data_IF_035241436609
#
_entry.id   IF_035241436609
#
_cell.length_a   1.000
_cell.length_b   1.000
_cell.length_c   1.000
_cell.angle_alpha   90.00
_cell.angle_beta   90.00
_cell.angle_gamma   90.00
#
_symmetry.space_group_name_H-M   'P 1'
#
loop_
_entity.id
_entity.type
_entity.pdbx_description
1 polymer ?
#
# COMPACT_ATOMS: atom_id res chain seq x y z
N UNK A 1 -1.33 6.67 17.17
CA UNK A 1 -0.69 6.78 16.08
C UNK A 1 -1.33 7.55 15.25
N UNK A 2 -1.55 8.52 14.65
CA UNK A 2 -2.20 9.18 14.08
C UNK A 2 -2.23 8.81 12.46
N UNK A 3 -3.05 8.90 11.33
CA UNK A 3 -2.75 8.48 10.09
C UNK A 3 -1.54 9.72 9.18
N UNK A 4 -1.43 10.40 10.11
CA UNK A 4 -0.42 11.39 9.58
C UNK A 4 1.11 10.76 10.02
N UNK A 5 1.41 10.36 11.38
CA UNK A 5 2.39 9.59 11.85
C UNK A 5 2.50 8.55 11.13
N UNK A 6 1.61 7.71 10.64
CA UNK A 6 2.12 6.88 9.46
C UNK A 6 2.62 6.58 8.14
N UNK A 7 2.21 7.68 7.90
CA UNK A 7 3.07 8.80 6.24
C UNK A 7 3.91 9.20 6.95
N UNK A 8 4.01 9.90 7.32
CA UNK A 8 5.80 9.98 8.22
C UNK A 8 6.66 8.97 7.94
N UNK A 9 6.58 8.26 9.04
CA UNK A 9 7.03 7.27 9.30
C UNK A 9 7.54 6.21 7.87
N UNK A 10 6.28 5.90 7.14
CA UNK A 10 6.28 5.59 5.92
C UNK A 10 7.43 6.12 4.65
N UNK A 11 7.61 7.89 4.52
CA UNK A 11 8.58 8.28 3.87
C UNK A 11 10.17 8.45 4.89
N UNK A 12 10.23 8.48 6.14
CA UNK A 12 11.58 8.03 6.77
C UNK A 12 11.93 6.63 6.09
N UNK A 13 11.14 5.21 6.10
CA UNK A 13 11.36 4.44 6.15
C UNK A 13 11.57 4.17 4.29
N UNK A 14 11.25 4.87 3.36
CA UNK A 14 11.25 5.00 2.05
C UNK A 14 12.43 5.91 1.82
N UNK A 15 12.45 6.79 2.58
CA UNK A 15 13.99 7.83 2.24
C UNK A 15 15.40 6.81 2.18
N UNK A 16 15.41 5.40 3.61
CA UNK A 16 16.41 5.12 3.95
C UNK A 16 16.25 3.34 3.28
N UNK A 17 15.53 3.37 2.32
CA UNK A 17 15.57 2.04 1.89
C UNK A 17 14.43 1.09 2.37
N UNK A 18 14.05 1.56 3.02
CA UNK A 18 13.42 0.12 3.67
C UNK A 18 11.60 -0.03 3.32
N UNK A 19 11.93 -0.09 1.77
CA UNK A 19 10.55 -0.47 1.29
C UNK A 19 9.76 -1.22 1.84
N UNK A 20 9.75 -2.37 2.36
CA UNK A 20 8.93 -3.11 2.70
C UNK A 20 8.00 -2.67 4.27
N UNK A 21 8.69 -2.12 4.95
CA UNK A 21 8.45 -1.13 6.13
C UNK A 21 7.31 -0.22 5.83
N UNK A 22 7.85 0.56 4.32
CA UNK A 22 7.49 2.09 4.31
C UNK A 22 5.79 1.67 3.31
N UNK A 23 5.82 0.74 2.77
CA UNK A 23 4.70 -0.20 2.25
C UNK A 23 3.75 -0.36 3.62
N UNK A 24 4.23 -1.34 4.45
CA UNK A 24 3.42 -1.61 5.52
C UNK A 24 2.71 -0.41 6.30
N UNK A 25 3.63 0.53 6.45
CA UNK A 25 3.00 1.52 7.05
C UNK A 25 1.83 2.44 5.85
N UNK A 26 2.24 2.63 4.67
CA UNK A 26 1.31 2.95 4.01
C UNK A 26 -0.09 2.33 3.96
N UNK A 27 0.13 1.07 3.92
CA UNK A 27 -1.18 0.17 3.94
C UNK A 27 -2.29 0.26 5.19
N UNK A 28 -1.24 0.19 6.27
CA UNK A 28 -1.53 0.66 7.80
C UNK A 28 -3.07 2.23 7.51
N UNK A 29 -1.95 3.08 7.17
CA UNK A 29 -2.52 4.32 7.07
C UNK A 29 -4.05 4.34 5.38
N UNK A 30 -4.16 3.57 5.13
CA UNK A 30 -4.90 3.32 4.41
C UNK A 30 -6.25 2.47 4.36
N UNK A 31 -5.46 1.30 5.43
CA UNK A 31 -6.68 0.83 6.43
C UNK A 31 -7.43 1.91 7.44
N UNK A 32 -6.52 2.66 8.09
CA UNK A 32 -7.65 3.94 8.71
C UNK A 32 -8.11 4.83 8.40
N UNK A 33 -8.13 5.54 7.09
CA UNK A 33 -8.68 6.21 6.09
C UNK A 33 -9.78 5.25 6.02
N UNK A 34 -9.76 4.00 5.55
CA UNK A 34 -10.83 3.19 4.72
C UNK A 34 -11.95 3.09 5.88
N UNK A 35 -11.51 2.95 7.26
CA UNK A 35 -12.68 2.92 8.19
C UNK A 35 -13.19 4.04 8.26
N UNK A 36 -12.12 5.34 8.35
CA UNK A 36 -12.97 6.67 8.62
C UNK A 36 -13.46 6.77 7.51
N UNK A 37 -13.40 6.38 6.50
CA UNK A 37 -14.32 6.80 5.19
C UNK A 37 -15.88 6.17 4.92
N UNK A 38 -15.53 5.00 5.81
CA UNK A 38 -16.56 3.70 5.36
C UNK A 38 -17.09 3.28 6.59
N UNK A 39 -17.63 4.29 7.32
CA UNK A 39 -17.75 3.71 9.21
C UNK A 39 -18.76 2.47 9.45
N UNK A 40 -20.00 3.04 8.35
CA UNK A 40 -21.24 1.86 7.70
C UNK A 40 -20.70 0.28 7.68
N UNK A 41 -19.76 0.22 7.10
CA UNK A 41 -18.98 -0.80 6.13
C UNK A 41 -18.47 -1.89 7.86
N UNK A 42 -19.30 -3.09 7.78
CA UNK A 42 -18.70 -4.23 8.75
C UNK A 42 -17.49 -4.77 8.14
N UNK A 43 -16.19 -4.54 8.91
CA UNK A 43 -15.29 -5.61 8.59
C UNK A 43 -14.17 -4.83 7.65
N UNK A 44 -12.93 -5.07 8.55
CA UNK A 44 -11.81 -4.18 7.55
C UNK A 44 -11.42 -4.41 6.18
N UNK A 45 -11.45 -5.48 6.24
CA UNK A 45 -11.15 -5.98 4.39
C UNK A 45 -12.45 -5.26 3.36
N UNK A 46 -13.45 -5.41 4.21
CA UNK A 46 -14.87 -5.20 3.11
C UNK A 46 -14.57 -3.44 2.91
N UNK A 47 -14.05 -2.68 3.93
CA UNK A 47 -13.88 -0.78 4.05
C UNK A 47 -12.79 -0.82 3.20
N UNK A 48 -11.48 -1.60 3.53
CA UNK A 48 -10.33 -1.90 2.68
C UNK A 48 -10.36 -1.20 1.51
N UNK A 49 -11.09 -2.45 0.29
CA UNK A 49 -11.37 -2.90 -0.72
C UNK A 49 -12.12 -1.79 -1.54
N UNK A 50 -13.25 -1.64 -0.22
CA UNK A 50 -14.19 -0.75 -0.66
C UNK A 50 -13.47 1.04 -1.16
N UNK A 51 -12.62 1.26 -0.22
CA UNK A 51 -11.85 2.95 -0.50
C UNK A 51 -10.78 2.54 -1.77
N UNK A 52 -10.32 1.39 -1.94
CA UNK A 52 -9.30 1.37 -2.76
C UNK A 52 -9.98 1.61 -4.14
N UNK A 53 -11.28 0.80 -4.38
CA UNK A 53 -12.21 1.03 -5.57
C UNK A 53 -12.41 2.62 -5.76
N UNK A 54 -12.77 3.39 -4.96
CA UNK A 54 -12.85 5.30 -4.96
C UNK A 54 -11.30 6.08 -4.91
N UNK A 55 -10.07 5.06 -5.21
CA UNK A 55 -9.00 5.39 -5.36
C UNK A 55 -8.10 5.18 -7.09
N UNK A 56 -9.52 4.17 -7.55
CA UNK A 56 -9.10 4.02 -9.32
C UNK A 56 -10.39 3.39 -9.85
N UNK A 57 -10.28 3.25 -11.20
CA UNK A 57 -11.57 2.75 -11.90
C UNK A 57 -11.19 1.57 -12.63
N UNK A 58 -9.74 0.88 -12.08
CA UNK A 58 -9.14 -0.30 -12.76
C UNK A 58 -9.31 -1.47 -11.92
N UNK A 59 -9.36 -2.64 -12.25
CA UNK A 59 -9.02 -4.06 -11.58
C UNK A 59 -7.74 -4.39 -12.04
N UNK A 60 -6.79 -5.09 -11.36
CA UNK A 60 -5.22 -6.34 -11.44
C UNK A 60 -5.95 -7.00 -10.87
N UNK A 61 -6.01 -8.05 -11.77
CA UNK A 61 -5.74 -9.60 -11.45
C UNK A 61 -4.32 -9.86 -11.77
N UNK A 62 -3.84 -10.97 -10.31
CA UNK A 62 -2.19 -10.93 -10.26
C UNK A 62 -2.25 -12.59 -10.04
N UNK A 63 -1.67 -13.33 -10.72
CA UNK A 63 -1.36 -14.87 -10.14
C UNK A 63 -0.52 -14.56 -9.27
N UNK A 64 -0.94 -15.45 -8.22
CA UNK A 64 -0.16 -15.39 -7.07
C UNK A 64 -0.74 -17.37 -6.04
N UNK A 65 0.71 -18.19 -6.21
CA UNK A 65 0.14 -19.35 -5.33
C UNK A 65 -1.01 -20.16 -6.62
N UNK A 66 -0.51 -19.88 -7.98
CA UNK A 66 -1.63 -20.53 -8.71
C UNK A 66 -3.03 -20.28 -8.78
N UNK A 67 -3.22 -18.91 -8.14
CA UNK A 67 -4.34 -18.51 -8.51
C UNK A 67 -4.64 -17.36 -8.95
N UNK A 68 -5.38 -16.64 -9.48
CA UNK A 68 -5.71 -15.40 -10.05
C UNK A 68 -6.05 -14.65 -9.06
N UNK A 69 -5.80 -13.70 -8.36
CA UNK A 69 -6.36 -13.20 -7.29
C UNK A 69 -6.27 -11.41 -7.24
N UNK A 70 -6.84 -10.47 -6.70
CA UNK A 70 -7.31 -8.88 -6.79
C UNK A 70 -6.33 -8.64 -6.20
N UNK A 71 -5.22 -7.35 -7.08
CA UNK A 71 -4.42 -7.11 -6.27
C UNK A 71 -5.02 -6.12 -5.01
N UNK A 72 -5.80 -5.66 -4.85
CA UNK A 72 -6.42 -4.37 -3.96
C UNK A 72 -6.78 -5.71 -2.50
N UNK A 73 -7.20 -6.64 -3.12
CA UNK A 73 -7.58 -8.36 -2.03
C UNK A 73 -5.70 -8.46 -1.76
N UNK A 74 -5.19 -8.87 -2.21
CA UNK A 74 -3.34 -9.02 -2.39
C UNK A 74 -3.12 -7.88 -1.00
N UNK A 75 -3.13 -6.62 -0.82
CA UNK A 75 -2.69 -5.65 -0.17
C UNK A 75 -3.12 -6.25 1.23
N UNK A 76 -4.72 -6.07 1.23
CA UNK A 76 -5.21 -6.26 2.61
C UNK A 76 -4.65 -7.51 2.91
N UNK A 77 -4.50 -8.50 2.44
CA UNK A 77 -4.20 -9.79 2.80
C UNK A 77 -2.51 -9.81 3.25
N UNK A 78 -1.82 -9.22 2.72
CA UNK A 78 -0.19 -8.72 3.25
C UNK A 78 -0.26 -8.02 4.49
N UNK A 79 -1.13 -6.76 4.15
CA UNK A 79 -1.36 -6.31 5.40
C UNK A 79 -1.69 -6.31 6.97
N UNK A 80 -2.23 -7.78 6.64
CA UNK A 80 -2.87 -8.67 8.09
C UNK A 80 -2.25 -9.76 8.37
N UNK A 81 -1.84 -9.94 7.62
CA UNK A 81 -0.51 -10.99 7.57
C UNK A 81 0.60 -10.47 8.32
N UNK A 82 0.95 -9.17 8.22
CA UNK A 82 2.28 -8.98 8.63
C UNK A 82 1.78 -8.30 9.90
N UNK A 83 0.23 -7.81 10.51
CA UNK A 83 0.23 -7.00 11.88
C UNK A 83 -0.03 -8.63 12.68
N UNK A 84 -0.38 -9.66 12.09
CA UNK A 84 -0.75 -11.01 13.08
C UNK A 84 0.21 -11.92 13.13
N UNK A 85 0.85 -12.47 11.97
CA UNK A 85 1.25 -13.75 12.42
C UNK A 85 2.76 -13.94 12.29
N UNK A 86 4.07 -13.10 11.80
CA UNK A 86 5.41 -14.05 12.09
C UNK A 86 6.45 -12.86 12.30
N UNK A 87 6.93 -11.79 12.90
CA UNK A 87 8.04 -11.19 13.00
C UNK A 87 8.81 -11.11 12.24
N UNK A 88 8.49 -12.00 10.95
CA UNK A 88 9.11 -11.98 9.73
C UNK A 88 7.98 -11.74 8.46
N UNK A 89 9.03 -10.56 7.83
CA UNK A 89 8.21 -10.26 6.19
C UNK A 89 7.66 -11.48 5.77
N UNK A 90 6.57 -11.64 4.92
CA UNK A 90 5.96 -12.22 4.46
C UNK A 90 6.36 -12.26 2.68
N UNK A 91 7.42 -12.89 2.16
CA UNK A 91 8.46 -12.38 0.97
C UNK A 91 7.46 -12.12 -0.57
N UNK A 92 6.14 -12.21 -0.16
CA UNK A 92 4.83 -12.46 -1.14
C UNK A 92 4.41 -11.00 -2.00
N UNK A 93 5.34 -10.17 -1.65
CA UNK A 93 4.91 -9.05 -1.97
C UNK A 93 6.07 -7.86 -1.64
N UNK A 94 6.85 -7.58 -2.88
CA UNK A 94 8.28 -6.84 -2.67
C UNK A 94 7.88 -5.56 -3.14
N UNK A 95 8.59 -4.00 -3.55
CA UNK A 95 9.17 -2.90 -3.95
C UNK A 95 10.32 -3.51 -5.07
N UNK A 96 10.58 -3.53 -6.33
CA UNK A 96 11.23 -3.50 -6.47
C UNK A 96 11.60 -2.36 -7.36
N UNK A 97 12.55 -1.58 -7.10
CA UNK A 97 12.98 -0.45 -7.62
C UNK A 97 13.19 0.33 -8.86
N UNK A 98 13.85 -0.99 -9.31
CA UNK A 98 13.85 -1.17 -10.89
C UNK A 98 13.08 -1.39 -12.03
N UNK A 99 11.47 -1.73 -11.55
CA UNK A 99 10.32 -2.11 -12.12
C UNK A 99 9.77 -1.36 -12.61
N UNK A 100 9.76 -1.00 -14.50
CA UNK A 100 8.96 0.20 -14.79
C UNK A 100 9.33 1.20 -14.19
N UNK A 101 8.65 2.69 -14.93
CA UNK A 101 8.74 4.03 -14.61
C UNK A 101 8.26 3.87 -12.90
N UNK A 102 8.95 4.53 -12.22
CA UNK A 102 8.99 4.87 -10.67
C UNK A 102 7.77 5.84 -10.63
N UNK A 103 7.13 6.57 -11.52
CA UNK A 103 5.71 7.17 -11.01
C UNK A 103 4.76 6.46 -11.62
N UNK A 104 4.69 5.17 -12.35
CA UNK A 104 3.92 4.31 -12.41
C UNK A 104 3.39 3.21 -11.43
N UNK A 105 1.81 3.30 -11.43
CA UNK A 105 2.04 1.48 -11.57
C UNK A 105 2.49 0.25 -11.75
N UNK A 106 3.43 -0.01 -11.61
CA UNK A 106 4.16 -1.13 -12.37
C UNK A 106 3.67 -2.49 -11.51
N UNK A 107 3.35 -3.62 -12.01
CA UNK A 107 3.30 -4.78 -11.56
C UNK A 107 4.02 -5.77 -12.07
N UNK A 108 4.53 -7.25 -11.35
CA UNK A 108 5.32 -8.35 -11.77
C UNK A 108 4.73 -9.38 -10.76
N UNK A 109 3.56 -10.27 -11.54
CA UNK A 109 3.32 -11.23 -10.32
C UNK A 109 4.52 -12.82 -11.02
N UNK A 110 5.30 -12.72 -10.07
CA UNK A 110 6.39 -13.99 -10.01
C UNK A 110 5.53 -14.87 -10.38
N UNK A 111 6.22 -15.74 -10.74
CA UNK A 111 5.99 -17.50 -11.53
C UNK A 111 6.04 -18.22 -10.04
N UNK A 112 5.91 -19.84 -10.19
CA UNK A 112 6.85 -20.67 -9.33
C UNK A 112 8.44 -20.65 -9.98
N UNK A 113 9.05 -20.76 -8.68
CA UNK A 113 8.29 -21.27 -7.31
C UNK A 113 8.45 -19.94 -5.98
N UNK A 114 8.88 -18.81 -6.54
CA UNK A 114 9.02 -17.92 -5.38
C UNK A 114 7.19 -17.24 -5.68
N UNK A 115 6.80 -17.10 -5.95
CA UNK A 115 5.11 -16.67 -5.79
C UNK A 115 4.99 -14.75 -5.63
N UNK A 116 6.40 -14.35 -5.66
CA UNK A 116 6.62 -12.83 -5.32
C UNK A 116 5.79 -11.94 -5.97
N UNK A 117 4.74 -11.48 -6.01
CA UNK A 117 4.15 -10.29 -6.23
C UNK A 117 5.10 -9.10 -6.70
N UNK A 118 5.98 -8.44 -7.44
CA UNK A 118 6.71 -7.33 -7.62
C UNK A 118 6.09 -6.04 -7.91
N UNK A 119 5.86 -5.18 -6.82
CA UNK A 119 5.33 -3.85 -7.60
C UNK A 119 6.57 -3.11 -7.52
N UNK A 120 6.59 -1.85 -8.89
CA UNK A 120 7.14 -0.41 -9.28
C UNK A 120 6.71 0.33 -7.84
N UNK A 121 7.68 1.28 -8.00
CA UNK A 121 7.79 2.49 -6.90
C UNK A 121 6.48 3.38 -6.76
N UNK A 122 6.42 3.56 -8.04
CA UNK A 122 4.91 3.97 -8.54
C UNK A 122 4.03 3.93 -7.27
N UNK A 123 3.30 2.63 -6.87
CA UNK A 123 2.26 1.97 -5.94
C UNK A 123 2.69 2.70 -4.39
N UNK A 124 3.85 2.79 -4.07
CA UNK A 124 4.02 3.79 -2.65
C UNK A 124 3.31 5.27 -2.78
N UNK A 125 3.94 5.96 -3.91
CA UNK A 125 3.39 7.25 -3.85
C UNK A 125 1.45 6.90 -4.24
N UNK A 126 1.32 6.22 -5.77
CA UNK A 126 -0.12 6.13 -5.54
C UNK A 126 -0.60 5.77 -4.24
N UNK A 127 -0.69 4.78 -3.19
CA UNK A 127 -0.68 3.95 -2.15
C UNK A 127 -0.88 5.85 -0.80
N UNK A 128 -0.15 6.42 -1.02
CA UNK A 128 0.17 8.09 -0.23
C UNK A 128 -0.43 9.11 -0.53
N UNK A 129 -0.68 9.30 -2.00
CA UNK A 129 -1.37 10.20 -2.87
C UNK A 129 -3.41 9.73 -2.46
N UNK A 130 -3.29 8.30 -2.65
CA UNK A 130 -4.98 7.94 -2.33
C UNK A 130 -5.00 8.27 -0.56
N UNK A 131 -4.17 8.13 -0.02
CA UNK A 131 -4.50 8.38 1.76
C UNK A 131 -5.01 10.09 1.76
N UNK A 132 -3.78 10.94 1.38
CA UNK A 132 -3.78 12.27 1.14
C UNK A 132 -5.24 13.13 0.91
N UNK A 133 -5.64 12.49 -0.38
CA UNK A 133 -6.41 13.54 -1.28
C UNK A 133 -7.48 12.42 -0.91
N UNK A 134 -7.77 11.63 0.21
CA UNK A 134 -9.11 11.06 0.42
C UNK A 134 -10.07 12.53 1.17
N UNK A 135 -11.58 12.42 1.33
CA UNK A 135 -12.21 13.63 1.81
C UNK A 135 -12.39 13.44 2.97
N UNK A 136 -12.27 11.97 3.27
CA UNK A 136 -12.06 11.26 4.70
C UNK A 136 -11.31 12.63 5.55
N UNK A 137 -9.73 12.68 4.75
CA UNK A 137 -8.56 12.99 5.88
C UNK A 137 -8.77 14.55 5.70
N UNK A 138 -9.42 15.17 5.01
CA UNK A 138 -9.77 17.09 4.64
C UNK A 138 -9.66 17.72 6.10
N UNK A 139 -9.80 17.33 7.12
CA UNK A 139 -9.22 17.51 8.85
C UNK A 139 -8.07 17.12 9.14
N UNK A 140 -7.22 16.15 8.55
CA UNK A 140 -5.61 16.32 8.49
C UNK A 140 -4.61 17.34 8.13
N UNK A 141 -4.10 18.01 8.75
CA UNK A 141 -2.93 19.37 8.10
C UNK A 141 -1.86 18.02 8.42
N UNK A 142 -0.87 17.91 6.92
CA UNK A 142 -0.06 17.29 6.59
C UNK A 142 1.19 18.14 6.26
N UNK A 143 2.06 17.57 7.62
CA UNK A 143 3.38 18.00 7.39
C UNK A 143 4.09 17.98 5.92
N UNK A 144 4.62 18.87 5.73
CA UNK A 144 5.88 19.05 5.02
C UNK A 144 7.07 18.85 5.03
N UNK A 145 7.32 17.84 4.53
CA UNK A 145 8.51 17.10 4.77
C UNK A 145 8.57 17.53 3.24
N UNK A 146 9.90 18.69 3.48
CA UNK A 146 10.19 19.15 1.75
C UNK A 146 10.79 18.22 1.12
N UNK A 147 10.20 18.42 -0.11
CA UNK A 147 10.36 17.79 -1.42
C UNK A 147 12.20 16.91 -1.51
N UNK A 148 12.65 15.77 -1.30
CA UNK A 148 13.84 15.51 -1.50
C UNK A 148 14.06 15.35 -2.73
N UNK A 149 14.45 16.07 -3.58
CA UNK A 149 14.63 16.86 -5.16
C UNK A 149 15.41 15.26 -4.97
N UNK A 150 15.67 14.36 -6.31
CA UNK A 150 16.19 13.13 -6.92
C UNK A 150 17.64 13.88 -7.40
N UNK A 151 18.46 13.51 -6.76
CA UNK A 151 19.74 13.46 -7.16
C UNK A 151 20.64 12.54 -8.05
#
# INVERSE_FOLDING_TARGET
MSIEDRLTDADLLWKHGRREGALLSVLVAVAATARKAFPEITGDRASFEAFMKTTHGWTIGVEYRGKPVDLDHLFYKWLRCELIHTGTLPVDLRIEDQLGDPNANSVRAGGAPDYTVLLGPGWYHFLVNAVRNAPANADITWSTAAPSSPQ
#
